data_IF_914012838398
#
_entry.id   IF_914012838398
#
_cell.length_a   1.000
_cell.length_b   1.000
_cell.length_c   1.000
_cell.angle_alpha   90.00
_cell.angle_beta   90.00
_cell.angle_gamma   90.00
#
_symmetry.space_group_name_H-M   'P 1'
#
loop_
_entity.id
_entity.type
_entity.pdbx_description
1 polymer ?
#
# COMPACT_ATOMS: atom_id res chain seq x y z
N UNK A 1 8.46 8.54 10.08
CA UNK A 1 7.80 8.19 8.81
C UNK A 1 8.70 9.08 8.04
N UNK A 2 8.12 10.71 7.94
CA UNK A 2 8.90 11.51 7.01
C UNK A 2 10.38 11.40 7.17
N UNK A 3 10.66 11.05 7.98
CA UNK A 3 12.53 11.04 8.04
C UNK A 3 13.12 10.10 7.47
N UNK A 4 12.54 9.16 7.29
CA UNK A 4 12.77 7.73 6.87
C UNK A 4 12.52 7.68 5.39
N UNK A 5 11.53 7.98 4.94
CA UNK A 5 10.86 8.23 3.51
C UNK A 5 12.00 9.39 2.90
N UNK A 6 12.55 10.42 3.55
CA UNK A 6 13.39 11.66 3.44
C UNK A 6 14.82 10.75 2.73
N UNK A 7 15.05 10.41 4.22
CA UNK A 7 15.99 9.68 3.74
C UNK A 7 16.92 8.72 2.56
N UNK A 8 15.53 8.19 2.35
CA UNK A 8 15.62 7.03 1.02
C UNK A 8 15.52 7.58 -0.25
N UNK A 9 14.74 8.80 0.01
CA UNK A 9 15.10 9.84 -1.34
C UNK A 9 16.20 9.96 -1.35
N UNK A 10 17.06 10.56 -0.67
CA UNK A 10 18.23 11.38 -0.68
C UNK A 10 19.51 10.55 -1.18
N UNK A 11 19.30 9.14 -0.35
CA UNK A 11 19.98 8.37 -0.65
C UNK A 11 19.39 8.12 -1.93
N UNK A 12 18.46 8.17 -2.96
CA UNK A 12 18.67 7.47 -4.33
C UNK A 12 19.25 8.41 -5.24
N UNK A 13 19.04 9.87 -4.47
CA UNK A 13 19.18 11.03 -5.52
C UNK A 13 20.54 11.54 -5.46
N UNK A 14 21.28 11.70 -4.21
CA UNK A 14 22.47 12.35 -4.12
C UNK A 14 23.34 10.75 -3.70
N UNK A 15 23.17 9.78 -3.02
CA UNK A 15 23.84 8.47 -3.02
C UNK A 15 23.70 7.38 -4.14
N UNK A 16 23.47 8.05 -5.12
CA UNK A 16 23.25 7.13 -6.97
C UNK A 16 22.70 5.77 -6.11
N UNK A 17 21.79 5.50 -5.00
CA UNK A 17 21.18 4.19 -4.98
C UNK A 17 20.50 3.56 -5.65
N UNK A 18 20.31 2.52 -6.07
CA UNK A 18 19.96 1.74 -7.27
C UNK A 18 19.72 0.35 -6.71
N UNK A 19 18.51 0.14 -6.26
CA UNK A 19 18.13 -1.21 -5.51
C UNK A 19 18.73 -2.43 -6.72
N UNK A 20 18.77 -2.17 -7.88
CA UNK A 20 19.27 -3.08 -9.10
C UNK A 20 17.45 -3.70 -9.03
N UNK A 21 17.89 -5.01 -9.50
CA UNK A 21 16.76 -5.91 -9.20
C UNK A 21 15.93 -5.82 -8.13
N UNK A 22 16.44 -5.87 -6.84
CA UNK A 22 15.77 -5.89 -5.76
C UNK A 22 17.15 -5.52 -4.91
N UNK A 23 17.15 -5.44 -3.44
CA UNK A 23 18.09 -5.76 -2.35
C UNK A 23 18.57 -7.43 -2.13
N UNK A 24 18.81 -7.70 -3.67
CA UNK A 24 19.45 -8.81 -3.35
C UNK A 24 20.61 -9.39 -2.62
N UNK A 25 20.71 -9.81 -1.74
CA UNK A 25 22.48 -10.35 -1.46
C UNK A 25 23.52 -10.78 -2.39
N UNK A 26 24.70 -10.41 -2.30
CA UNK A 26 24.86 -9.34 -1.62
C UNK A 26 24.72 -8.07 -2.20
N UNK A 27 23.78 -7.62 -3.25
CA UNK A 27 24.00 -6.34 -3.77
C UNK A 27 22.34 -5.58 -2.67
N UNK A 28 22.56 -3.91 -3.31
CA UNK A 28 23.72 -3.43 -3.98
C UNK A 28 25.26 -2.99 -3.33
N UNK A 29 25.46 -3.42 -1.94
CA UNK A 29 25.93 -3.07 -0.97
C UNK A 29 27.84 -3.49 -1.50
N UNK A 30 28.52 -4.76 -2.63
CA UNK A 30 28.87 -5.17 -3.58
C UNK A 30 28.85 -5.04 -4.70
N UNK A 31 28.15 -3.80 -5.07
CA UNK A 31 28.48 -2.97 -6.79
C UNK A 31 28.87 -1.78 -6.42
N UNK A 32 30.03 -1.84 -7.29
CA UNK A 32 30.78 -0.90 -7.14
C UNK A 32 30.57 0.70 -8.04
N UNK A 33 29.46 0.70 -8.57
CA UNK A 33 28.83 1.74 -9.23
C UNK A 33 27.99 2.40 -7.95
N UNK A 34 27.56 1.58 -6.74
CA UNK A 34 26.55 2.59 -5.93
C UNK A 34 27.56 2.75 -4.75
N UNK A 35 27.71 4.04 -4.60
CA UNK A 35 28.13 4.55 -3.49
C UNK A 35 27.81 3.44 -1.98
N UNK A 36 28.85 3.19 -1.16
CA UNK A 36 28.47 2.58 -0.25
C UNK A 36 27.35 3.13 0.81
N UNK A 37 27.76 4.42 1.14
CA UNK A 37 27.29 5.19 1.95
C UNK A 37 25.53 5.45 1.11
N UNK A 38 25.76 5.42 0.26
CA UNK A 38 24.26 5.77 -0.65
C UNK A 38 23.23 4.39 0.12
N UNK A 39 24.03 2.86 -0.37
CA UNK A 39 23.27 1.60 0.01
C UNK A 39 22.83 1.79 1.73
N UNK A 40 24.11 1.90 2.78
CA UNK A 40 23.63 2.02 4.14
C UNK A 40 23.03 2.78 4.63
N UNK A 41 22.43 4.53 3.74
CA UNK A 41 21.49 5.35 3.88
C UNK A 41 20.16 5.32 3.55
N UNK A 42 19.74 4.36 2.29
CA UNK A 42 18.52 3.97 1.95
C UNK A 42 18.02 2.70 3.23
N UNK A 43 19.01 1.98 3.57
CA UNK A 43 19.00 0.43 4.43
C UNK A 43 18.07 1.22 5.75
N UNK A 44 18.83 2.30 6.43
CA UNK A 44 18.49 3.08 7.61
C UNK A 44 16.89 3.36 7.68
N UNK A 45 16.91 4.49 6.13
CA UNK A 45 15.92 5.03 6.03
C UNK A 45 15.16 3.96 5.96
N UNK A 46 15.10 2.63 5.57
CA UNK A 46 13.83 1.92 5.62
C UNK A 46 13.45 1.29 6.90
N UNK A 47 14.27 1.00 7.48
CA UNK A 47 14.53 0.67 9.15
C UNK A 47 13.51 1.62 9.77
N UNK A 48 13.81 2.74 9.74
CA UNK A 48 12.79 3.80 9.80
C UNK A 48 11.55 3.74 10.05
N UNK A 49 11.43 3.97 8.35
CA UNK A 49 10.12 3.54 7.70
C UNK A 49 9.28 2.50 8.89
N UNK A 50 9.98 0.94 8.89
CA UNK A 50 9.27 -0.19 9.23
C UNK A 50 9.18 -0.02 10.96
N UNK A 51 10.29 0.63 11.97
CA UNK A 51 9.71 0.76 13.09
C UNK A 51 8.52 1.65 13.06
N UNK A 52 8.40 3.12 12.29
CA UNK A 52 7.47 4.04 12.71
C UNK A 52 5.85 2.90 12.17
N UNK A 53 5.95 1.82 10.87
CA UNK A 53 4.80 1.21 11.06
C UNK A 53 4.30 0.31 12.36
N UNK A 54 5.56 -0.60 12.70
CA UNK A 54 5.42 -1.39 13.89
C UNK A 54 4.68 0.10 14.98
N UNK A 55 4.98 1.23 15.24
CA UNK A 55 4.55 1.93 16.28
C UNK A 55 3.12 2.25 15.89
N UNK A 56 3.07 2.45 14.71
CA UNK A 56 1.16 2.50 14.70
C UNK A 56 0.60 1.48 14.81
N UNK A 57 1.57 0.48 14.23
CA UNK A 57 0.52 -0.72 14.74
C UNK A 57 -0.03 -1.38 16.07
N UNK A 58 1.69 -0.81 17.01
CA UNK A 58 1.20 -0.27 18.57
C UNK A 58 0.03 0.25 18.99
N UNK A 59 -0.02 1.65 18.42
CA UNK A 59 -0.83 2.82 18.80
C UNK A 59 -2.19 2.08 18.40
N UNK A 60 -2.60 1.43 17.52
CA UNK A 60 -3.76 1.12 16.72
C UNK A 60 -4.17 0.25 17.86
N UNK A 61 -3.87 -1.22 18.38
CA UNK A 61 -3.94 -1.85 19.24
C UNK A 61 -4.17 -1.28 20.86
N UNK A 62 -3.37 -0.63 21.15
CA UNK A 62 -2.98 -0.23 22.61
C UNK A 62 -4.38 1.24 22.16
N UNK A 63 -4.93 1.70 21.04
CA UNK A 63 -6.75 2.26 21.27
C UNK A 63 -7.67 1.53 21.31
N UNK A 64 -7.40 0.17 20.57
CA UNK A 64 -8.64 -0.62 20.36
C UNK A 64 -8.80 -1.80 21.65
N UNK A 65 -7.69 -2.14 22.08
CA UNK A 65 -8.07 -2.95 23.65
C UNK A 65 -7.82 -1.90 24.64
N UNK A 66 -7.83 -0.67 24.23
CA UNK A 66 -7.81 0.38 25.93
C UNK A 66 -8.73 -0.48 26.50
N UNK A 67 -8.34 0.03 28.22
CA UNK A 67 -9.52 -0.18 29.00
C UNK A 67 -10.53 1.28 29.34
N UNK A 68 -9.98 2.20 28.47
CA UNK A 68 -10.58 3.48 28.60
C UNK A 68 -11.80 3.73 27.70
N UNK A 69 -11.61 2.82 26.89
CA UNK A 69 -12.53 3.04 25.84
C UNK A 69 -13.55 2.06 26.15
N UNK A 70 -14.94 2.32 26.30
CA UNK A 70 -16.07 2.02 26.38
C UNK A 70 -16.60 0.92 25.66
N UNK A 71 -16.14 0.90 24.45
CA UNK A 71 -15.77 -1.07 23.87
C UNK A 71 -14.64 -1.44 23.69
N UNK A 72 -13.91 -1.67 24.89
CA UNK A 72 -12.57 -2.29 24.99
C UNK A 72 -12.66 -3.91 25.01
N UNK A 73 -11.65 -3.85 23.94
CA UNK A 73 -11.98 -6.03 23.98
C UNK A 73 -10.52 -6.38 24.30
N UNK A 74 -10.24 -7.02 24.84
CA UNK A 74 -8.91 -8.02 25.13
C UNK A 74 -8.39 -8.64 23.27
N UNK A 75 -7.37 -8.88 23.59
CA UNK A 75 -6.48 -9.44 22.24
C UNK A 75 -7.74 -10.48 22.02
N UNK A 76 -8.38 -11.63 22.86
CA UNK A 76 -8.91 -13.18 22.16
C UNK A 76 -10.06 -12.49 21.84
N UNK A 77 -10.79 -11.76 22.33
CA UNK A 77 -11.72 -11.15 22.24
C UNK A 77 -11.74 -10.67 20.73
N UNK A 78 -10.70 -9.36 20.31
CA UNK A 78 -10.81 -9.23 18.87
C UNK A 78 -10.46 -10.06 18.10
N UNK A 79 -9.63 -10.74 17.88
CA UNK A 79 -9.54 -12.15 17.30
C UNK A 79 -10.72 -12.76 16.64
N UNK A 80 -11.50 -13.29 18.00
CA UNK A 80 -12.63 -14.01 17.53
C UNK A 80 -13.57 -12.95 16.86
N UNK A 81 -13.98 -11.94 17.34
CA UNK A 81 -14.66 -10.85 16.47
C UNK A 81 -14.42 -10.45 15.26
N UNK A 82 -13.17 -10.55 14.94
CA UNK A 82 -12.25 -10.34 13.39
C UNK A 82 -12.71 -11.96 12.62
N UNK A 83 -12.10 -12.58 13.27
CA UNK A 83 -12.32 -13.74 12.61
C UNK A 83 -13.99 -14.66 12.53
N UNK A 84 -14.79 -13.95 13.08
CA UNK A 84 -16.42 -14.28 12.84
C UNK A 84 -16.85 -15.43 13.78
N UNK A 85 -15.72 -15.99 14.66
CA UNK A 85 -16.20 -17.03 15.26
C UNK A 85 -17.21 -17.13 15.86
N UNK A 86 -17.96 -16.03 17.14
CA UNK A 86 -18.98 -15.99 17.31
C UNK A 86 -20.22 -16.19 16.25
N UNK A 87 -20.48 -15.98 14.90
CA UNK A 87 -21.44 -16.16 13.91
C UNK A 87 -21.38 -17.69 13.26
N UNK A 88 -19.88 -18.55 13.46
CA UNK A 88 -19.88 -19.22 12.87
C UNK A 88 -20.22 -20.29 13.96
N UNK A 89 -20.07 -19.99 15.57
CA UNK A 89 -20.45 -21.44 16.07
C UNK A 89 -21.98 -21.06 15.97
N UNK A 90 -22.85 -19.88 15.81
CA UNK A 90 -23.83 -19.74 15.79
C UNK A 90 -24.60 -20.82 14.45
N UNK A 91 -23.91 -20.72 13.38
CA UNK A 91 -24.85 -21.18 12.47
C UNK A 91 -24.51 -22.81 12.71
N UNK A 92 -23.56 -23.42 13.58
CA UNK A 92 -23.64 -24.88 14.09
C UNK A 92 -24.36 -25.07 15.40
N UNK A 93 -25.00 -24.30 15.82
CA UNK A 93 -25.90 -24.51 16.89
C UNK A 93 -25.51 -23.84 18.14
N UNK A 94 -24.65 -23.69 18.18
CA UNK A 94 -23.89 -23.41 19.13
C UNK A 94 -23.54 -21.90 19.85
N UNK A 95 -23.77 -21.67 21.03
CA UNK A 95 -24.06 -19.94 21.67
C UNK A 95 -22.23 -20.22 22.14
N UNK A 96 -21.83 -18.73 21.40
CA UNK A 96 -20.80 -18.16 21.85
C UNK A 96 -20.69 -17.49 23.27
N UNK A 97 -20.53 -18.50 24.46
CA UNK A 97 -21.09 -17.96 25.47
C UNK A 97 -20.06 -16.73 25.90
N UNK A 98 -18.33 -16.94 25.53
CA UNK A 98 -17.47 -15.56 25.54
C UNK A 98 -17.72 -14.16 24.51
N UNK A 99 -19.02 -14.69 23.57
CA UNK A 99 -19.22 -13.56 23.06
C UNK A 99 -20.78 -12.54 23.34
N UNK A 100 -21.05 -13.03 24.72
CA UNK A 100 -22.22 -12.44 25.30
C UNK A 100 -22.15 -10.65 25.30
N UNK A 101 -21.50 -10.40 25.60
CA UNK A 101 -21.32 -8.94 25.20
C UNK A 101 -20.30 -8.43 24.17
N UNK A 102 -20.30 -8.75 23.49
CA UNK A 102 -19.78 -8.57 21.51
C UNK A 102 -21.16 -8.41 20.80
N UNK A 103 -22.06 -7.49 21.38
CA UNK A 103 -22.59 -7.63 19.55
C UNK A 103 -21.83 -7.52 18.00
N UNK A 104 -22.35 -8.29 17.59
CA UNK A 104 -21.64 -8.84 16.61
C UNK A 104 -21.62 -7.86 15.27
N UNK A 105 -22.15 -6.52 15.68
CA UNK A 105 -21.32 -5.01 14.88
C UNK A 105 -21.12 -4.23 16.19
N UNK A 106 -20.41 -5.04 16.89
CA UNK A 106 -19.64 -4.00 18.19
C UNK A 106 -18.25 -3.85 17.74
N UNK A 107 -17.96 -4.34 16.95
CA UNK A 107 -16.36 -3.83 16.20
C UNK A 107 -16.34 -3.21 14.84
N UNK A 108 -16.20 -1.88 14.43
CA UNK A 108 -17.08 -1.77 13.25
C UNK A 108 -15.85 -2.53 11.84
N UNK A 109 -15.61 -2.95 10.49
CA UNK A 109 -15.28 -3.85 9.90
C UNK A 109 -13.82 -3.61 9.40
N UNK A 110 -14.12 -1.68 9.16
CA UNK A 110 -12.68 -1.14 9.13
C UNK A 110 -11.75 -1.85 9.90
N UNK A 111 -11.85 -1.45 11.34
CA UNK A 111 -11.26 -1.89 12.21
C UNK A 111 -10.33 -3.59 12.33
N UNK A 112 -11.41 -4.26 11.66
CA UNK A 112 -11.02 -5.70 11.41
C UNK A 112 -9.94 -5.58 10.13
N UNK A 113 -10.43 -4.78 9.16
CA UNK A 113 -9.34 -4.57 8.06
C UNK A 113 -7.82 -3.90 8.38
N UNK A 114 -8.08 -2.74 8.78
CA UNK A 114 -6.91 -2.21 9.58
C UNK A 114 -5.98 -3.37 10.44
N UNK A 115 -6.97 -3.95 11.71
CA UNK A 115 -5.99 -5.23 12.48
C UNK A 115 -5.45 -6.08 12.48
N UNK A 116 -6.44 -6.76 10.76
CA UNK A 116 -5.72 -7.54 9.50
C UNK A 116 -4.37 -6.88 9.42
N UNK A 117 -4.19 -5.93 8.74
CA UNK A 117 -3.01 -5.33 8.05
C UNK A 117 -1.85 -5.23 9.24
N UNK A 118 -2.22 -4.88 10.67
CA UNK A 118 -1.42 -4.35 11.37
C UNK A 118 -0.72 -6.07 11.88
N UNK A 119 -1.32 -6.92 12.10
CA UNK A 119 -0.93 -8.51 12.22
C UNK A 119 -0.26 -8.80 11.25
N UNK A 120 -0.54 -8.32 9.83
CA UNK A 120 0.80 -8.63 9.35
C UNK A 120 1.77 -7.53 9.01
N UNK A 121 2.41 -6.41 9.36
CA UNK A 121 2.79 -5.52 9.79
C UNK A 121 3.70 -6.65 10.72
N UNK A 122 3.57 -7.13 11.91
CA UNK A 122 4.21 -7.83 13.02
C UNK A 122 4.62 -9.26 11.98
N UNK A 123 4.39 -9.58 11.64
CA UNK A 123 4.75 -10.86 10.47
C UNK A 123 5.41 -10.32 10.11
N UNK A 124 5.41 -9.67 8.92
CA UNK A 124 6.10 -8.83 8.12
C UNK A 124 7.83 -7.96 8.64
N UNK A 125 7.29 -7.74 10.08
CA UNK A 125 8.67 -7.32 10.76
C UNK A 125 9.69 -8.11 10.90
N UNK A 126 8.98 -9.73 11.13
CA UNK A 126 10.08 -10.32 11.60
C UNK A 126 10.82 -11.12 10.25
N UNK A 127 9.94 -11.37 9.23
CA UNK A 127 10.49 -12.01 7.62
C UNK A 127 11.32 -10.81 7.09
N UNK A 128 11.05 -10.09 6.88
CA UNK A 128 11.68 -9.10 6.04
C UNK A 128 12.92 -7.84 6.95
N UNK A 129 12.88 -8.06 8.38
CA UNK A 129 13.93 -7.69 8.81
C UNK A 129 14.89 -8.50 8.79
N UNK A 130 14.76 -10.26 8.82
CA UNK A 130 15.82 -10.71 9.11
C UNK A 130 16.98 -10.45 7.63
N UNK A 131 16.09 -10.49 6.64
CA UNK A 131 16.62 -9.86 5.12
C UNK A 131 17.80 -8.84 5.17
N UNK A 132 16.83 -7.28 5.92
CA UNK A 132 17.17 -6.35 5.91
C UNK A 132 18.10 -6.33 6.17
N UNK A 133 18.09 -6.77 7.93
CA UNK A 133 19.54 -6.97 9.22
C UNK A 133 20.72 -7.79 8.40
N UNK A 134 20.82 -8.49 7.35
CA UNK A 134 21.96 -9.51 7.18
C UNK A 134 22.26 -7.96 5.71
N UNK A 135 21.73 -7.45 5.09
CA UNK A 135 22.11 -6.53 4.19
C UNK A 135 22.77 -5.38 5.12
N UNK A 136 22.08 -5.22 6.19
CA UNK A 136 22.94 -3.95 6.96
C UNK A 136 23.71 -4.27 7.44
N UNK A 137 24.15 -5.43 8.03
CA UNK A 137 25.19 -5.84 8.38
C UNK A 137 26.38 -6.25 7.73
N UNK A 138 26.50 -6.74 6.50
CA UNK A 138 27.07 -6.77 5.21
C UNK A 138 28.06 -5.41 4.99
N UNK A 139 26.35 -4.06 4.63
CA UNK A 139 26.92 -2.95 4.51
C UNK A 139 27.98 -2.16 5.67
N UNK A 140 27.65 -2.34 6.73
CA UNK A 140 28.33 -1.98 7.92
C UNK A 140 29.95 -2.67 8.03
N UNK A 141 30.14 -3.94 7.84
CA UNK A 141 31.02 -4.58 7.38
C UNK A 141 31.80 -4.31 6.24
N UNK A 142 31.40 -3.84 5.48
CA UNK A 142 32.57 -3.59 4.02
C UNK A 142 32.83 -1.70 4.88
N UNK A 143 31.71 -1.24 5.22
CA UNK A 143 32.06 0.38 5.75
C UNK A 143 33.38 -0.13 6.53
N UNK A 144 33.82 -0.67 7.62
CA UNK A 144 34.77 -1.24 8.74
C UNK A 144 35.96 -1.65 8.22
N UNK A 145 36.09 -2.19 6.66
CA UNK A 145 36.75 -3.07 6.17
C UNK A 145 36.78 -4.49 6.86
N UNK A 146 35.82 -5.10 7.14
CA UNK A 146 35.18 -5.99 8.04
C UNK A 146 35.59 -7.19 7.11
N UNK A 147 36.18 -8.14 6.55
CA UNK A 147 36.17 -9.61 6.42
C UNK A 147 34.46 -10.43 6.67
N UNK A 148 33.45 -10.03 5.83
CA UNK A 148 32.67 -10.94 5.39
C UNK A 148 32.67 -11.64 4.21
N UNK A 149 32.49 -12.97 3.98
CA UNK A 149 32.42 -13.74 3.15
C UNK A 149 30.78 -13.61 2.01
N UNK A 150 30.53 -13.19 1.04
CA UNK A 150 29.34 -13.26 0.68
C UNK A 150 28.22 -14.36 0.31
N UNK A 151 29.79 -15.57 0.27
CA UNK A 151 28.84 -16.60 -0.07
C UNK A 151 28.35 -17.28 1.29
N UNK A 152 28.69 -16.92 2.81
CA UNK A 152 27.81 -17.22 3.36
C UNK A 152 26.35 -17.33 4.05
N UNK A 153 26.09 -16.21 2.76
CA UNK A 153 24.41 -16.47 2.73
C UNK A 153 23.89 -17.19 1.58
N UNK A 154 23.16 -17.99 1.75
CA UNK A 154 22.34 -18.63 0.37
C UNK A 154 21.53 -17.64 0.06
N UNK A 155 21.45 -17.23 -1.58
CA UNK A 155 20.97 -16.54 -2.48
C UNK A 155 19.48 -16.28 -2.83
N UNK A 156 19.18 -17.90 -2.49
CA UNK A 156 17.79 -18.41 -3.21
C UNK A 156 17.03 -18.00 -1.64
N UNK A 157 17.89 -18.04 -0.41
CA UNK A 157 16.94 -18.31 1.01
C UNK A 157 16.83 -17.23 1.22
N UNK A 158 17.93 -16.20 0.86
CA UNK A 158 17.73 -14.93 0.86
C UNK A 158 16.59 -14.25 0.56
N UNK A 159 16.55 -14.61 -1.15
CA UNK A 159 15.20 -13.90 -2.11
C UNK A 159 14.30 -14.41 -1.94
N UNK A 160 13.78 -15.57 -1.08
CA UNK A 160 12.64 -16.02 -0.44
C UNK A 160 12.23 -15.15 0.91
N UNK A 161 12.73 -15.43 1.82
CA UNK A 161 12.96 -14.42 3.02
C UNK A 161 12.12 -12.83 2.92
N UNK A 162 13.08 -11.77 1.66
CA UNK A 162 12.88 -11.14 1.27
C UNK A 162 11.56 -10.42 0.72
N UNK A 163 11.56 -12.09 -0.36
CA UNK A 163 9.95 -11.18 -1.29
C UNK A 163 8.90 -11.63 -0.42
N UNK A 164 8.90 -12.50 0.24
CA UNK A 164 7.69 -12.79 1.58
C UNK A 164 7.43 -11.51 2.64
N UNK A 165 8.50 -11.33 2.78
CA UNK A 165 8.09 -9.76 4.00
C UNK A 165 7.33 -8.55 2.85
N UNK A 166 8.06 -8.55 1.35
CA UNK A 166 8.18 -7.70 1.13
C UNK A 166 6.81 -7.99 -0.02
N UNK A 167 6.09 -9.13 -0.33
CA UNK A 167 4.59 -9.47 -0.55
C UNK A 167 3.55 -8.76 0.47
N UNK A 168 3.75 -9.23 2.01
CA UNK A 168 2.96 -8.88 3.14
C UNK A 168 3.07 -7.37 3.17
N UNK A 169 3.96 -6.57 2.89
CA UNK A 169 3.99 -5.10 3.01
C UNK A 169 2.90 -4.97 1.75
N UNK A 170 3.00 -5.48 0.64
CA UNK A 170 1.75 -4.65 -0.37
C UNK A 170 0.72 -5.35 -0.48
N UNK A 171 0.61 -6.73 0.04
CA UNK A 171 -0.52 -7.34 -0.39
C UNK A 171 -1.57 -7.52 1.31
N UNK A 172 -0.63 -7.45 1.95
CA UNK A 172 -1.02 -7.83 3.71
C UNK A 172 -1.59 -6.13 4.07
N UNK A 173 -0.08 -5.60 4.28
CA UNK A 173 -0.86 -4.03 4.65
C UNK A 173 -1.46 -3.05 3.89
N UNK A 174 -0.84 -2.44 2.80
CA UNK A 174 -1.75 -1.51 1.57
C UNK A 174 -2.94 -1.87 1.45
N UNK A 175 -3.06 -3.28 1.05
CA UNK A 175 -4.71 -3.64 0.56
C UNK A 175 -5.60 -3.37 1.65
N UNK A 176 -5.32 -3.98 2.68
CA UNK A 176 -6.03 -3.80 3.82
C UNK A 176 -6.53 -3.13 4.45
N UNK A 177 -5.50 -1.71 4.78
CA UNK A 177 -5.07 -0.30 4.78
C UNK A 177 -6.23 0.40 4.05
N UNK A 178 -6.45 0.14 2.80
CA UNK A 178 -6.92 0.45 1.60
C UNK A 178 -8.32 0.32 1.71
N UNK A 179 -8.38 -0.85 1.68
CA UNK A 179 -10.14 -1.72 2.04
C UNK A 179 -10.73 -1.25 3.74
N UNK A 180 -9.81 -0.88 4.28
CA UNK A 180 -10.30 -0.63 5.76
C UNK A 180 -10.92 1.04 5.62
N UNK A 181 -10.05 1.72 4.77
CA UNK A 181 -10.38 3.63 4.60
C UNK A 181 -11.74 3.09 3.50
N UNK A 182 -11.93 2.22 2.67
CA UNK A 182 -12.95 2.18 2.02
C UNK A 182 -14.03 1.98 2.94
N UNK A 183 -14.34 0.64 3.62
CA UNK A 183 -15.30 0.91 4.42
C UNK A 183 -15.78 1.64 5.44
N UNK A 184 -14.64 2.89 6.41
CA UNK A 184 -14.79 3.66 6.65
C UNK A 184 -16.26 4.68 6.30
N UNK A 185 -15.05 4.80 5.02
CA UNK A 185 -15.62 6.47 4.02
C UNK A 185 -17.06 6.13 3.11
N UNK A 186 -16.89 4.92 2.39
CA UNK A 186 -17.91 5.01 1.61
C UNK A 186 -19.48 4.88 2.58
N UNK A 187 -19.65 4.13 3.30
CA UNK A 187 -20.76 3.55 4.40
C UNK A 187 -20.88 5.32 4.73
N UNK A 188 -20.06 6.00 5.54
CA UNK A 188 -20.08 7.04 5.63
C UNK A 188 -20.55 8.27 4.70
N UNK A 189 -20.13 8.14 3.39
CA UNK A 189 -20.40 8.91 2.56
C UNK A 189 -21.92 8.82 1.73
N UNK A 190 -22.33 7.34 1.75
CA UNK A 190 -23.72 7.48 1.16
C UNK A 190 -24.83 7.05 2.37
N UNK A 191 -24.58 7.26 3.51
CA UNK A 191 -25.34 6.99 4.48
C UNK A 191 -26.24 6.01 4.30
N UNK A 192 -25.29 4.26 4.32
CA UNK A 192 -25.68 3.13 4.09
C UNK A 192 -24.51 2.49 4.88
N UNK A 193 -25.14 1.40 5.70
CA UNK A 193 -24.51 -0.02 5.81
C UNK A 193 -23.47 -0.76 4.78
N UNK A 194 -22.15 -1.09 5.24
CA UNK A 194 -21.35 -1.63 4.26
C UNK A 194 -22.64 -3.40 3.84
N UNK A 195 -22.65 -3.55 2.67
CA UNK A 195 -23.02 -5.02 1.80
C UNK A 195 -21.75 -5.93 2.31
N UNK A 196 -22.92 -6.84 2.48
CA UNK A 196 -22.43 -8.40 3.07
C UNK A 196 -21.20 -8.47 4.13
N UNK A 197 -21.37 -7.42 4.99
CA UNK A 197 -20.56 -6.95 6.29
C UNK A 197 -19.91 -8.56 6.85
N UNK A 198 -21.09 -9.14 7.25
CA UNK A 198 -20.13 -10.30 8.03
C UNK A 198 -19.42 -11.35 6.82
N UNK A 199 -19.93 -11.43 5.58
CA UNK A 199 -18.79 -12.00 4.48
C UNK A 199 -17.30 -11.18 4.27
N UNK A 200 -17.55 -10.43 4.45
CA UNK A 200 -16.46 -9.54 3.82
C UNK A 200 -15.32 -9.97 5.44
N UNK A 201 -15.98 -9.30 6.68
CA UNK A 201 -15.41 -10.35 7.70
C UNK A 201 -14.10 -10.99 7.56
N UNK A 202 -15.04 -12.53 7.28
CA UNK A 202 -14.66 -13.57 7.19
C UNK A 202 -13.59 -13.89 6.27
N UNK A 203 -13.74 -13.31 4.66
CA UNK A 203 -12.72 -12.85 3.63
C UNK A 203 -11.20 -12.22 4.04
N UNK A 204 -11.51 -11.03 4.85
CA UNK A 204 -10.63 -10.27 5.63
C UNK A 204 -9.61 -11.08 5.94
N UNK A 205 -10.17 -11.90 7.04
CA UNK A 205 -9.47 -12.77 7.54
C UNK A 205 -8.62 -14.41 7.24
N UNK A 206 -9.74 -14.55 6.31
CA UNK A 206 -9.31 -15.57 5.18
C UNK A 206 -8.25 -15.31 4.46
N UNK A 207 -7.71 -13.86 3.96
CA UNK A 207 -6.86 -13.82 3.12
C UNK A 207 -5.40 -13.37 3.77
N UNK A 208 -5.60 -13.12 5.08
CA UNK A 208 -4.28 -13.39 6.19
C UNK A 208 -3.55 -14.40 6.27
N UNK A 209 -4.22 -15.48 6.38
CA UNK A 209 -3.73 -16.92 5.62
C UNK A 209 -3.18 -17.33 4.08
N UNK A 210 -3.94 -16.50 3.21
CA UNK A 210 -3.94 -16.49 2.17
C UNK A 210 -2.09 -15.83 1.99
N UNK A 211 -2.36 -14.91 2.18
CA UNK A 211 -1.01 -13.72 2.39
C UNK A 211 0.33 -14.43 2.68
N UNK A 212 0.32 -14.93 3.81
CA UNK A 212 1.06 -15.73 4.15
C UNK A 212 1.73 -17.15 3.56
N UNK A 213 0.68 -17.15 2.11
CA UNK A 213 1.31 -18.71 1.62
C UNK A 213 1.87 -18.15 0.13
N UNK A 214 2.03 -16.68 -0.03
CA UNK A 214 2.25 -16.42 -1.28
C UNK A 214 4.03 -16.19 -1.36
N UNK A 215 4.76 -16.38 -0.61
CA UNK A 215 6.00 -16.31 -0.43
C UNK A 215 7.43 -16.41 -1.96
N UNK A 216 6.31 -17.38 -2.44
CA UNK A 216 7.46 -17.22 -3.97
C UNK A 216 6.59 -16.58 -5.20
N UNK A 217 5.40 -15.57 -4.97
CA UNK A 217 4.91 -14.81 -5.89
C UNK A 217 5.97 -14.01 -6.74
N UNK A 218 6.75 -13.91 -6.48
CA UNK A 218 8.15 -12.72 -7.56
C UNK A 218 9.07 -13.88 -7.72
N UNK A 219 9.32 -14.89 -7.32
CA UNK A 219 10.25 -15.08 -7.74
C UNK A 219 9.46 -16.63 -8.92
N UNK A 220 8.65 -16.77 -9.61
CA UNK A 220 7.74 -17.27 -10.58
C UNK A 220 8.79 -17.86 -11.77
N UNK A 221 9.50 -16.25 -12.15
CA UNK A 221 10.65 -16.41 -13.06
C UNK A 221 11.73 -17.51 -12.69
N UNK A 222 12.28 -17.74 -11.55
CA UNK A 222 13.33 -18.40 -10.91
C UNK A 222 13.14 -19.70 -10.86
N UNK A 223 14.19 -20.05 -11.61
CA UNK A 223 14.19 -21.73 -11.88
C UNK A 223 15.05 -22.84 -10.87
N UNK A 224 15.91 -22.05 -11.05
CA UNK A 224 16.55 -22.80 -9.43
C UNK A 224 15.31 -23.17 -7.75
N UNK A 225 14.33 -22.20 -8.17
CA UNK A 225 12.89 -22.61 -7.48
C UNK A 225 11.67 -24.06 -7.68
N UNK A 226 11.90 -24.86 -7.26
CA UNK A 226 11.18 -26.23 -7.36
C UNK A 226 9.60 -25.51 -7.69
N UNK A 227 9.58 -26.70 -8.87
CA UNK A 227 8.24 -26.21 -9.91
C UNK A 227 6.72 -26.09 -9.17
N UNK A 228 7.17 -27.12 -8.37
CA UNK A 228 5.86 -27.29 -7.28
C UNK A 228 5.68 -26.02 -6.70
N UNK A 229 6.84 -25.41 -5.41
CA UNK A 229 6.35 -23.99 -5.32
C UNK A 229 6.30 -23.12 -5.87
N UNK A 230 6.43 -22.74 -7.06
CA UNK A 230 6.37 -21.67 -7.76
C UNK A 230 5.14 -22.06 -8.45
N UNK A 231 4.12 -23.37 -8.32
CA UNK A 231 3.29 -22.98 -9.12
C UNK A 231 1.91 -23.01 -7.51
N UNK A 232 2.39 -23.73 -6.38
CA UNK A 232 1.44 -23.58 -5.31
C UNK A 232 1.43 -22.07 -4.54
N UNK A 233 2.66 -21.54 -3.94
CA UNK A 233 2.64 -20.25 -3.86
C UNK A 233 2.68 -19.44 -4.36
N UNK A 234 3.62 -19.22 -6.29
CA UNK A 234 3.34 -18.50 -7.06
C UNK A 234 2.03 -18.06 -7.73
N UNK A 235 1.60 -18.80 -8.21
CA UNK A 235 0.58 -19.11 -8.72
C UNK A 235 -0.85 -19.42 -8.51
N UNK A 236 -1.19 -20.33 -7.27
CA UNK A 236 -2.72 -20.98 -7.28
C UNK A 236 -2.96 -20.01 -5.77
N UNK A 237 -1.59 -19.65 -4.70
CA UNK A 237 -2.45 -19.27 -4.19
C UNK A 237 -2.61 -17.74 -3.91
N UNK A 238 -1.63 -16.93 -5.12
CA UNK A 238 -1.90 -15.52 -5.24
C UNK A 238 -3.27 -15.19 -5.97
N UNK A 239 -3.95 -16.46 -6.85
CA UNK A 239 -5.17 -16.33 -7.35
C UNK A 239 -6.62 -16.42 -6.43
N UNK A 240 -6.33 -16.98 -5.19
CA UNK A 240 -6.75 -16.39 -3.81
C UNK A 240 -6.77 -15.32 -3.71
N UNK A 241 -5.73 -14.65 -3.48
CA UNK A 241 -5.47 -13.34 -3.17
C UNK A 241 -6.58 -12.26 -3.86
N UNK A 242 -6.46 -12.73 -5.24
CA UNK A 242 -7.54 -12.26 -6.36
C UNK A 242 -8.78 -12.16 -5.85
N UNK A 243 -8.87 -13.18 -5.28
CA UNK A 243 -10.35 -13.82 -5.32
C UNK A 243 -11.30 -13.21 -3.56
N UNK A 244 -10.03 -12.74 -2.60
CA UNK A 244 -10.64 -12.30 -1.78
C UNK A 244 -10.64 -10.41 -1.86
N UNK A 245 -10.01 -9.88 -2.53
CA UNK A 245 -9.65 -8.56 -3.48
C UNK A 245 -11.23 -8.54 -4.08
N UNK A 246 -11.24 -9.46 -4.67
CA UNK A 246 -12.64 -9.17 -5.87
C UNK A 246 -13.91 -9.07 -4.85
N UNK A 247 -13.87 -10.09 -4.00
CA UNK A 247 -15.08 -9.96 -2.64
C UNK A 247 -15.09 -8.67 -1.93
N UNK A 248 -13.93 -8.10 -1.75
CA UNK A 248 -13.59 -6.59 -1.00
C UNK A 248 -14.38 -5.82 -1.87
N UNK A 249 -13.81 -5.67 -3.07
CA UNK A 249 -14.19 -4.74 -4.07
C UNK A 249 -15.57 -4.65 -4.13
N UNK A 250 -15.84 -5.65 -4.70
CA UNK A 250 -17.40 -5.88 -5.09
C UNK A 250 -18.38 -5.60 -3.40
N UNK A 251 -18.52 -5.84 -2.60
CA UNK A 251 -19.08 -5.32 -1.26
C UNK A 251 -18.79 -3.85 -1.48
N UNK A 252 -17.82 -3.10 -1.53
CA UNK A 252 -17.84 -1.39 -1.75
C UNK A 252 -18.38 -1.06 -2.73
N UNK A 253 -18.61 -1.56 -4.03
CA UNK A 253 -18.97 -1.37 -5.02
C UNK A 253 -20.90 -1.49 -4.84
N UNK A 254 -21.00 -2.82 -4.39
CA UNK A 254 -22.36 -3.04 -4.13
C UNK A 254 -22.77 -1.86 -2.78
N UNK A 255 -22.51 -1.80 -1.72
CA UNK A 255 -22.57 -0.37 -0.92
C UNK A 255 -23.12 0.69 -1.30
N UNK A 256 -22.30 1.18 -2.69
CA UNK A 256 -22.49 2.33 -3.55
C UNK A 256 -24.26 2.44 -4.32
N UNK A 257 -23.51 1.11 -5.23
CA UNK A 257 -24.87 0.81 -5.80
C UNK A 257 -26.46 0.73 -5.20
N UNK A 258 -26.14 0.13 -3.79
CA UNK A 258 -27.55 -0.43 -3.03
C UNK A 258 -28.27 0.89 -2.55
N UNK A 259 -27.16 2.18 -1.98
CA UNK A 259 -27.24 3.87 -1.85
C UNK A 259 -28.28 4.67 -2.97
N UNK A 260 -28.29 4.14 -4.05
CA UNK A 260 -28.69 4.91 -5.30
C UNK A 260 -29.92 5.54 -5.01
N UNK A 261 -30.52 7.26 -5.07
CA UNK A 261 -29.03 7.85 -5.95
C UNK A 261 -28.23 8.49 -4.81
N UNK A 262 -27.16 8.50 -5.05
CA UNK A 262 -25.83 9.20 -4.51
C UNK A 262 -25.39 10.26 -5.46
N UNK A 263 -25.04 11.21 -4.50
CA UNK A 263 -23.84 12.56 -4.60
C UNK A 263 -23.18 12.38 -5.04
N UNK A 264 -22.46 12.60 -6.45
CA UNK A 264 -20.95 12.13 -6.38
C UNK A 264 -20.12 13.42 -5.96
N UNK A 265 -19.72 13.26 -4.29
CA UNK A 265 -18.71 14.08 -3.62
C UNK A 265 -17.68 14.20 -4.02
N UNK A 266 -16.58 15.01 -3.83
CA UNK A 266 -15.29 14.86 -4.47
C UNK A 266 -14.49 13.18 -3.54
N UNK A 267 -14.94 12.98 -2.22
CA UNK A 267 -13.72 12.26 -2.08
C UNK A 267 -14.95 10.53 -2.34
N UNK A 268 -16.33 10.61 -2.76
CA UNK A 268 -16.38 9.68 -3.57
C UNK A 268 -16.24 8.95 -4.79
N UNK A 269 -15.75 10.50 -5.77
CA UNK A 269 -15.46 10.15 -6.81
C UNK A 269 -14.12 9.90 -6.76
N UNK A 270 -12.95 10.18 -5.81
CA UNK A 270 -11.35 9.98 -5.98
C UNK A 270 -11.88 8.28 -5.24
N UNK A 271 -13.02 7.77 -4.35
CA UNK A 271 -12.52 6.34 -3.86
C UNK A 271 -13.09 5.49 -5.36
N UNK A 272 -13.85 5.95 -5.83
CA UNK A 272 -14.44 5.45 -7.09
C UNK A 272 -12.75 5.26 -8.54
N UNK A 273 -12.29 6.06 -8.43
CA UNK A 273 -10.92 6.08 -9.03
C UNK A 273 -10.05 4.80 -8.38
N UNK A 274 -10.10 5.05 -7.13
CA UNK A 274 -9.52 4.14 -6.30
C UNK A 274 -9.88 2.87 -6.62
N UNK A 275 -10.89 2.51 -6.17
CA UNK A 275 -11.76 0.88 -6.43
C UNK A 275 -10.96 0.35 -8.06
N UNK A 276 -10.92 0.91 -9.44
CA UNK A 276 -10.56 1.12 -10.56
C UNK A 276 -9.51 0.70 -10.70
N UNK A 277 -8.36 1.94 -10.01
CA UNK A 277 -7.10 1.25 -9.80
C UNK A 277 -7.34 0.06 -9.20
N UNK A 278 -7.07 -0.40 -8.18
CA UNK A 278 -7.39 -1.87 -7.91
C UNK A 278 -7.68 -2.88 -8.68
N UNK A 279 -8.75 -2.68 -9.34
CA UNK A 279 -9.53 -3.63 -10.31
C UNK A 279 -8.56 -3.90 -11.26
N UNK A 280 -8.03 -3.02 -11.87
CA UNK A 280 -7.37 -2.73 -13.17
C UNK A 280 -5.39 -3.35 -12.70
N UNK A 281 -4.98 -2.66 -11.72
CA UNK A 281 -3.49 -3.12 -11.46
C UNK A 281 -3.97 -4.60 -10.79
N UNK A 282 -4.97 -5.07 -10.56
CA UNK A 282 -5.49 -6.76 -9.72
C UNK A 282 -5.32 -7.43 -10.87
N UNK A 283 -6.17 -7.10 -12.14
CA UNK A 283 -6.14 -7.59 -13.02
C UNK A 283 -5.03 -8.21 -13.55
N UNK A 284 -3.93 -6.75 -13.95
CA UNK A 284 -2.43 -7.40 -14.54
C UNK A 284 -1.73 -7.78 -13.88
N UNK A 285 -1.78 -8.23 -12.11
CA UNK A 285 -1.27 -8.86 -11.31
C UNK A 285 -1.68 -10.59 -11.58
N UNK A 286 -2.80 -10.82 -12.39
CA UNK A 286 -2.90 -11.89 -12.70
C UNK A 286 -1.67 -12.63 -13.76
N UNK A 287 -1.79 -11.60 -15.14
CA UNK A 287 -0.74 -11.92 -15.58
C UNK A 287 0.42 -12.51 -15.05
N UNK A 288 0.91 -11.42 -13.95
CA UNK A 288 1.99 -11.80 -13.47
C UNK A 288 2.00 -13.14 -12.89
N UNK A 289 1.15 -13.49 -11.40
CA UNK A 289 0.77 -14.46 -11.48
C UNK A 289 0.96 -15.64 -11.95
N UNK A 290 1.11 -16.10 -13.34
CA UNK A 290 0.65 -16.59 -14.06
C UNK A 290 2.40 -17.27 -14.88
N UNK A 291 2.66 -18.45 -14.42
CA UNK A 291 3.97 -18.88 -14.24
C UNK A 291 4.69 -19.04 -15.89
N UNK A 292 4.09 -19.15 -16.64
CA UNK A 292 3.80 -18.63 -18.53
C UNK A 292 4.10 -17.71 -18.41
N UNK A 293 3.45 -16.87 -18.47
CA UNK A 293 3.36 -15.10 -18.54
C UNK A 293 4.82 -14.62 -17.97
N UNK A 294 4.59 -15.32 -16.36
CA UNK A 294 5.89 -14.57 -16.05
C UNK A 294 6.79 -14.40 -16.75
N UNK A 295 7.48 -15.67 -17.23
CA UNK A 295 8.93 -15.87 -18.01
C UNK A 295 9.18 -14.75 -19.20
N UNK A 296 7.80 -14.42 -19.65
CA UNK A 296 8.11 -13.41 -20.78
C UNK A 296 8.39 -12.01 -20.01
N UNK A 297 7.50 -11.30 -18.89
CA UNK A 297 7.19 -10.13 -18.40
C UNK A 297 7.69 -9.30 -16.95
N UNK A 298 8.45 -10.70 -16.43
CA UNK A 298 9.72 -10.96 -15.32
C UNK A 298 10.70 -10.16 -15.41
N UNK A 299 10.25 -9.15 -14.88
CA UNK A 299 11.71 -8.03 -14.74
C UNK A 299 11.48 -7.18 -15.26
N UNK A 300 10.73 -6.93 -16.60
CA UNK A 300 10.42 -5.87 -17.45
C UNK A 300 9.92 -4.63 -17.01
N UNK A 301 9.67 -3.54 -18.06
CA UNK A 301 8.51 -2.08 -17.55
C UNK A 301 7.22 -2.73 -17.39
N UNK A 302 6.93 -4.18 -17.60
CA UNK A 302 5.54 -4.53 -17.78
C UNK A 302 4.84 -4.65 -16.13
N UNK A 303 6.06 -4.64 -15.31
CA UNK A 303 5.31 -4.75 -13.63
C UNK A 303 5.23 -4.04 -13.30
N UNK A 304 6.43 -2.91 -13.49
CA UNK A 304 6.20 -1.32 -12.72
C UNK A 304 4.90 -1.00 -13.52
N UNK A 305 4.76 -0.49 -14.38
CA UNK A 305 3.84 0.03 -15.51
C UNK A 305 2.46 -0.24 -14.85
N UNK A 306 1.58 -1.24 -15.50
CA UNK A 306 0.34 -1.58 -15.57
C UNK A 306 0.06 -2.59 -14.49
N UNK A 307 0.97 -3.14 -13.79
CA UNK A 307 0.67 -3.49 -12.14
C UNK A 307 0.93 -2.62 -11.30
N UNK A 308 2.13 -2.04 -10.63
CA UNK A 308 2.56 -1.91 -9.61
C UNK A 308 1.98 0.14 -9.21
N UNK A 309 2.63 0.73 -10.33
CA UNK A 309 1.93 2.16 -10.57
C UNK A 309 0.56 2.15 -10.73
N UNK A 310 -0.45 1.11 -10.92
CA UNK A 310 -1.85 2.00 -11.38
C UNK A 310 -2.45 0.82 -9.54
N UNK A 311 -1.93 0.06 -9.46
CA UNK A 311 -2.18 -0.29 -7.68
C UNK A 311 -2.01 1.06 -6.68
N UNK A 312 -0.61 1.71 -7.43
CA UNK A 312 0.38 2.62 -5.75
C UNK A 312 -0.93 3.86 -6.08
N UNK A 313 -0.65 4.37 -7.67
CA UNK A 313 -0.27 5.81 -7.83
C UNK A 313 -2.11 6.01 -8.29
N UNK A 314 -2.43 5.00 -8.77
CA UNK A 314 -3.98 5.21 -9.13
C UNK A 314 -4.81 4.60 -7.26
N UNK A 315 -4.79 3.18 -7.46
CA UNK A 315 -4.90 2.76 -6.35
C UNK A 315 -5.36 3.82 -4.66
N UNK A 316 -3.90 3.60 -4.51
CA UNK A 316 -3.60 4.33 -3.47
C UNK A 316 -3.79 5.59 -3.78
N UNK A 317 -2.92 6.18 -4.14
CA UNK A 317 -3.06 7.58 -4.40
C UNK A 317 -4.30 8.28 -4.40
N UNK A 318 -5.26 7.94 -5.24
CA UNK A 318 -6.77 8.19 -4.59
C UNK A 318 -7.33 8.06 -3.93
N UNK A 319 -7.24 7.09 -3.42
CA UNK A 319 -7.71 7.17 -1.85
C UNK A 319 -7.35 8.03 -0.96
N UNK A 320 -5.67 8.28 -1.10
CA UNK A 320 -5.12 9.34 -0.05
C UNK A 320 -6.17 10.89 -0.51
N UNK A 321 -6.22 11.06 -1.76
CA UNK A 321 -6.63 12.02 -1.93
C UNK A 321 -8.30 12.58 -1.79
N UNK A 322 -8.83 11.52 -1.69
CA UNK A 322 -10.25 11.09 -1.43
C UNK A 322 -10.22 11.44 0.12
N UNK A 323 -9.19 10.47 1.15
CA UNK A 323 -9.20 10.70 2.39
C UNK A 323 -9.24 12.45 2.83
N UNK A 324 -8.25 13.55 2.42
CA UNK A 324 -8.01 14.44 2.47
C UNK A 324 -9.00 15.23 2.37
N UNK A 325 -9.58 14.93 1.44
CA UNK A 325 -10.95 15.99 0.41
C UNK A 325 -12.40 15.49 1.29
N UNK A 326 -12.03 14.26 2.17
CA UNK A 326 -13.07 14.01 3.08
C UNK A 326 -13.04 14.45 4.67
N UNK A 327 -11.69 14.81 5.22
CA UNK A 327 -10.91 15.14 6.30
C UNK A 327 -11.25 16.66 6.14
N UNK A 328 -10.86 17.70 5.35
CA UNK A 328 -11.12 19.06 4.99
C UNK A 328 -12.18 19.66 5.69
N UNK A 329 -13.39 19.39 5.03
CA UNK A 329 -14.71 20.05 5.64
C UNK A 329 -15.31 19.12 7.03
N UNK A 330 -14.54 17.92 7.24
CA UNK A 330 -15.01 17.49 8.74
C UNK A 330 -13.92 18.11 9.71
N UNK A 331 -13.45 18.15 9.42
CA UNK A 331 -12.29 18.85 10.44
C UNK A 331 -12.43 20.64 10.81
N UNK A 332 -12.55 21.06 9.68
CA UNK A 332 -12.27 22.71 9.57
C UNK A 332 -13.24 23.29 9.19
N UNK A 333 -15.08 22.94 8.61
CA UNK A 333 -15.71 23.24 8.25
C UNK A 333 -15.94 24.05 7.21
N UNK A 334 -15.09 24.16 6.69
CA UNK A 334 -14.72 24.60 5.46
C UNK A 334 -14.57 23.77 4.13
N UNK A 335 -15.76 24.03 2.99
CA UNK A 335 -16.41 23.28 2.42
C UNK A 335 -14.90 23.85 1.00
N UNK A 336 -14.45 22.34 0.14
CA UNK A 336 -14.00 22.51 -1.29
C UNK A 336 -14.81 23.64 -2.02
N UNK A 337 -13.14 24.80 -1.88
CA UNK A 337 -13.55 25.78 -2.83
C UNK A 337 -13.93 25.84 -4.56
N UNK A 338 -13.14 24.73 -4.97
CA UNK A 338 -12.78 25.10 -6.38
C UNK A 338 -13.48 23.90 -6.84
N UNK A 339 -14.31 23.33 -7.46
CA UNK A 339 -14.73 22.27 -8.27
C UNK A 339 -14.21 21.72 -9.54
N UNK A 340 -13.55 23.12 -10.17
CA UNK A 340 -13.13 22.46 -11.53
C UNK A 340 -10.98 21.98 -11.14
N UNK A 341 -11.12 22.74 -9.66
CA UNK A 341 -9.59 21.90 -9.39
C UNK A 341 -9.47 20.43 -9.31
N UNK A 342 -10.50 20.55 -8.52
CA UNK A 342 -10.89 18.60 -8.27
C UNK A 342 -11.10 17.95 -9.43
N UNK A 343 -11.62 18.18 -10.25
CA UNK A 343 -11.90 17.96 -12.03
C UNK A 343 -10.49 17.58 -12.50
N UNK A 344 -9.73 18.57 -12.43
CA UNK A 344 -8.33 18.59 -12.98
C UNK A 344 -7.47 17.68 -12.38
N UNK A 345 -7.10 17.50 -10.60
CA UNK A 345 -6.73 16.86 -9.76
C UNK A 345 -7.42 14.88 -10.73
N UNK A 346 -8.14 14.98 -10.86
CA UNK A 346 -9.26 13.59 -10.70
C UNK A 346 -8.84 13.10 -11.94
N UNK A 347 -9.17 13.60 -13.30
CA UNK A 347 -9.05 13.34 -14.44
C UNK A 347 -7.55 13.13 -14.68
N UNK A 348 -6.03 14.21 -14.09
CA UNK A 348 -4.75 14.18 -14.76
C UNK A 348 -4.37 13.27 -14.20
N UNK A 349 -4.93 12.98 -12.68
CA UNK A 349 -4.09 11.59 -12.42
C UNK A 349 -4.47 10.39 -12.73
N UNK A 350 -6.01 10.24 -13.17
CA UNK A 350 -6.42 8.75 -13.25
C UNK A 350 -5.87 8.74 -15.04
N UNK A 351 -6.56 9.52 -15.87
CA UNK A 351 -5.76 9.66 -17.31
C UNK A 351 -4.18 9.68 -17.43
N UNK A 352 -3.94 10.40 -16.81
CA UNK A 352 -2.37 10.48 -16.58
C UNK A 352 -1.54 9.02 -16.08
N UNK A 353 -2.01 8.31 -14.98
CA UNK A 353 -1.70 7.29 -14.44
C UNK A 353 -1.60 5.95 -15.20
N UNK A 354 -3.39 6.01 -16.58
CA UNK A 354 -3.37 5.21 -17.30
C UNK A 354 -2.70 5.14 -18.28
N UNK A 355 -2.60 6.18 -19.07
CA UNK A 355 -1.27 6.68 -19.72
C UNK A 355 0.11 6.12 -19.98
N UNK A 356 0.41 6.56 -18.59
CA UNK A 356 1.68 6.40 -18.35
C UNK A 356 1.79 4.77 -18.00
N UNK A 357 0.96 4.27 -17.44
CA UNK A 357 1.32 2.34 -17.41
C UNK A 357 1.36 1.62 -18.85
N UNK A 358 -0.11 2.25 -19.79
CA UNK A 358 0.07 1.87 -21.01
C UNK A 358 1.87 2.22 -21.59
N UNK A 359 2.20 3.15 -21.66
CA UNK A 359 3.55 3.50 -22.36
C UNK A 359 4.48 2.78 -21.79
N UNK A 360 4.81 2.15 -19.97
CA UNK A 360 5.46 1.41 -19.94
C UNK A 360 5.21 0.27 -20.02
N UNK A 361 4.08 -0.28 -20.11
CA UNK A 361 3.21 -2.02 -20.22
C UNK A 361 3.97 -1.75 -21.75
N UNK A 362 4.06 -1.44 -22.76
CA UNK A 362 4.08 -2.04 -24.07
C UNK A 362 5.69 -1.55 -24.43
N UNK A 363 6.39 -0.66 -23.41
CA UNK A 363 7.46 -0.92 -23.31
C UNK A 363 8.10 -2.64 -22.75
N UNK A 364 7.63 -2.69 -21.62
CA UNK A 364 7.54 -3.82 -20.99
C UNK A 364 7.15 -5.41 -22.20
N UNK A 365 6.28 -5.55 -22.93
CA UNK A 365 5.68 -6.47 -23.51
C UNK A 365 7.03 -6.23 -24.73
N UNK A 366 7.70 -5.70 -24.87
CA UNK A 366 8.71 -5.19 -25.69
C UNK A 366 10.44 -5.81 -25.36
N UNK A 367 10.07 -6.29 -24.45
CA UNK A 367 11.40 -6.57 -23.63
C UNK A 367 12.05 -5.72 -22.86
N UNK A 368 11.38 -3.95 -22.84
CA UNK A 368 12.58 -3.39 -21.71
C UNK A 368 12.32 -4.03 -20.29
N UNK A 369 13.80 -4.23 -19.70
CA UNK A 369 14.09 -4.00 -18.29
C UNK A 369 13.89 -2.89 -17.49
N UNK A 370 13.05 -3.39 -16.54
CA UNK A 370 13.19 -1.93 -15.49
C UNK A 370 14.10 -1.73 -14.49
N UNK A 371 14.98 -0.64 -14.27
CA UNK A 371 15.63 -0.60 -13.62
C UNK A 371 16.87 -1.01 -13.98
N UNK A 372 16.45 -0.05 -15.60
CA UNK A 372 18.04 -0.38 -16.30
C UNK A 372 18.24 0.96 -17.17
N UNK A 373 19.61 1.52 -17.42
CA UNK A 373 19.89 2.72 -18.39
C UNK A 373 19.84 1.92 -19.75
N UNK A 374 19.22 2.73 -20.44
CA UNK A 374 19.38 2.25 -21.95
C UNK A 374 19.88 3.69 -22.70
N UNK A 375 21.29 2.82 -23.49
CA UNK A 375 21.64 3.57 -24.61
C UNK A 375 20.93 3.46 -26.16
N UNK A 376 19.67 2.87 -26.14
CA UNK A 376 18.96 2.53 -27.65
C UNK A 376 17.55 3.67 -27.44
N UNK A 377 17.54 3.74 -28.88
CA UNK A 377 16.21 4.62 -29.16
C UNK A 377 15.26 3.79 -29.27
N UNK A 378 14.92 2.05 -29.15
CA UNK A 378 13.83 1.14 -29.34
C UNK A 378 12.67 1.35 -28.38
N UNK A 379 12.76 1.60 -27.02
CA UNK A 379 11.83 2.10 -26.12
C UNK A 379 10.92 3.67 -26.03
N UNK A 380 12.07 4.31 -26.82
CA UNK A 380 11.82 5.76 -26.33
C UNK A 380 10.01 5.93 -27.07
N UNK A 381 9.71 5.75 -27.89
CA UNK A 381 8.35 5.73 -28.49
C UNK A 381 7.06 5.61 -27.35
N UNK A 382 7.57 4.31 -26.52
CA UNK A 382 6.32 3.64 -25.66
C UNK A 382 6.80 4.57 -24.40
N UNK A 383 8.21 5.15 -23.89
CA UNK A 383 8.68 6.11 -22.87
C UNK A 383 8.17 7.32 -23.32
N UNK A 384 7.82 7.94 -23.93
CA UNK A 384 6.99 9.11 -24.60
C UNK A 384 6.15 9.28 -24.35
N UNK A 385 5.34 7.98 -24.66
CA UNK A 385 4.08 8.36 -24.09
C UNK A 385 3.45 7.90 -22.60
N UNK A 386 4.60 7.45 -21.61
CA UNK A 386 4.78 6.98 -20.54
C UNK A 386 5.29 8.48 -20.06
N UNK A 387 5.77 9.45 -20.62
CA UNK A 387 6.07 11.19 -20.01
C UNK A 387 4.91 11.81 -19.85
N UNK A 388 4.22 11.61 -21.06
CA UNK A 388 3.11 12.70 -21.42
C UNK A 388 2.15 11.99 -20.57
N UNK A 389 1.73 10.43 -19.92
CA UNK A 389 0.93 10.65 -18.74
C UNK A 389 1.49 11.32 -17.23
N UNK A 390 2.72 11.03 -17.25
CA UNK A 390 3.63 11.38 -15.79
C UNK A 390 3.28 13.08 -15.80
N UNK A 391 3.73 13.58 -16.99
CA UNK A 391 2.95 15.13 -17.02
C UNK A 391 1.66 15.57 -16.94
N UNK A 392 0.58 14.54 -17.39
CA UNK A 392 -0.71 14.93 -16.36
C UNK A 392 -1.04 14.97 -15.77
N UNK A 393 -0.65 13.67 -14.56
CA UNK A 393 -0.55 13.72 -13.18
C UNK A 393 0.13 14.60 -12.34
N UNK A 394 0.87 15.01 -13.07
CA UNK A 394 1.74 16.25 -11.85
C UNK A 394 0.82 17.79 -12.72
N UNK A 395 0.27 17.85 -13.72
CA UNK A 395 -0.59 18.81 -13.81
C UNK A 395 -1.77 18.92 -12.73
N UNK A 396 -1.88 16.89 -12.99
CA UNK A 396 -3.12 16.96 -11.69
C UNK A 396 -3.15 17.55 -10.09
N UNK A 397 -1.78 16.81 -9.67
CA UNK A 397 -1.46 16.88 -8.82
C UNK A 397 -0.94 18.55 -8.34
N UNK A 398 -0.62 19.49 -8.86
CA UNK A 398 -0.87 21.08 -8.50
C UNK A 398 -1.88 21.33 -8.46
N UNK A 399 -2.88 21.17 -9.40
CA UNK A 399 -4.46 21.53 -8.98
C UNK A 399 -4.79 21.20 -7.67
N UNK A 400 -4.35 19.74 -7.18
CA UNK A 400 -4.50 19.67 -5.55
C UNK A 400 -4.09 20.44 -5.15
N UNK A 401 -2.83 20.88 -5.33
CA UNK A 401 -2.30 21.76 -4.05
C UNK A 401 -2.48 23.53 -4.03
N UNK A 402 -2.68 23.64 -5.15
CA UNK A 402 -3.46 24.61 -5.18
C UNK A 402 -5.15 24.96 -4.95
N UNK A 403 -5.79 23.92 -4.66
CA UNK A 403 -7.12 23.81 -4.30
C UNK A 403 -7.36 23.62 -2.94
N UNK A 404 -6.22 23.15 -2.37
CA UNK A 404 -6.16 23.11 -0.93
C UNK A 404 -5.28 24.26 -0.15
N UNK A 405 -4.73 25.05 -1.23
CA UNK A 405 -4.09 26.63 -0.25
C UNK A 405 -5.09 27.26 -0.93
N UNK A 406 -5.78 27.67 -1.86
CA UNK A 406 -6.98 28.13 -2.35
C UNK A 406 -8.14 28.28 -1.06
N UNK A 407 -8.65 26.94 -0.77
CA UNK A 407 -10.00 26.20 0.22
C UNK A 407 -9.13 26.61 1.55
N UNK A 408 -8.20 26.53 1.98
CA UNK A 408 -7.59 26.91 3.64
C UNK A 408 -7.34 27.86 3.63
N UNK A 409 -6.47 28.83 2.72
CA UNK A 409 -5.59 29.62 2.71
C UNK A 409 -4.17 29.46 3.20
N UNK A 410 -3.37 29.68 2.42
CA UNK A 410 -1.35 29.56 2.65
C UNK A 410 -1.21 29.29 3.85
N UNK A 411 -1.41 30.51 4.91
CA UNK A 411 -1.23 30.34 6.42
C UNK A 411 -1.26 29.38 6.75
N UNK A 412 -2.63 28.72 6.83
CA UNK A 412 -3.33 27.46 7.50
C UNK A 412 -2.32 26.70 7.09
N UNK A 413 -1.91 26.52 6.04
CA UNK A 413 -1.58 25.11 5.39
C UNK A 413 0.13 25.17 5.91
N UNK A 414 0.61 26.15 5.98
CA UNK A 414 1.97 26.25 6.39
C UNK A 414 2.43 26.40 7.78
N UNK A 415 1.00 26.52 8.85
CA UNK A 415 0.96 26.42 10.17
C UNK A 415 0.62 24.97 10.22
N UNK A 416 0.36 23.99 9.79
CA UNK A 416 0.83 22.46 9.81
C UNK A 416 2.01 22.24 10.17
N UNK A 417 3.25 23.33 9.78
CA UNK A 417 4.50 22.49 9.66
C UNK A 417 5.17 23.68 10.61
N UNK A 418 4.65 24.58 11.26
CA UNK A 418 5.07 25.19 12.35
C UNK A 418 4.90 25.13 13.84
N UNK A 419 6.08 25.20 14.44
CA UNK A 419 6.03 24.66 16.04
C UNK A 419 4.98 25.68 16.38
N UNK A 420 3.96 24.89 17.44
CA UNK A 420 3.00 25.67 17.89
C UNK A 420 2.91 26.86 18.58
N UNK A 421 4.55 26.96 19.69
CA UNK A 421 4.99 28.14 19.73
C UNK A 421 4.96 29.82 19.29
N UNK A 422 4.96 29.16 17.60
CA UNK A 422 4.44 30.06 16.63
C UNK A 422 3.75 30.30 16.29
N UNK A 423 2.76 29.61 16.69
CA UNK A 423 1.52 30.25 16.48
C UNK A 423 0.91 30.64 17.35
N UNK A 424 0.76 30.34 18.58
CA UNK A 424 0.59 31.36 19.85
C UNK A 424 0.24 32.45 20.09
N UNK A 425 1.46 33.29 19.52
CA UNK A 425 0.98 34.50 18.87
C UNK A 425 0.03 34.93 18.22
N UNK A 426 -0.60 34.38 17.29
CA UNK A 426 -1.21 34.62 16.22
C UNK A 426 -3.10 34.59 16.79
N UNK A 427 -3.38 33.75 17.42
CA UNK A 427 -4.79 33.38 17.85
C UNK A 427 -5.30 34.65 18.88
N UNK A 428 -5.04 35.89 18.16
CA UNK A 428 -6.19 36.88 18.89
C UNK A 428 -7.11 37.05 18.11
N UNK A 429 -8.41 36.74 18.33
CA UNK A 429 -10.02 36.79 17.77
C UNK A 429 -9.95 38.00 17.46
N UNK A 430 -10.05 38.35 16.25
CA UNK A 430 -10.92 39.31 15.66
C UNK A 430 -11.94 39.29 15.97
N UNK A 431 -12.81 39.69 17.44
CA UNK A 431 -14.08 39.60 17.72
C UNK A 431 -13.89 41.59 17.14
N UNK A 432 -15.26 41.17 16.23
CA UNK A 432 -16.16 42.72 15.80
C UNK A 432 -17.09 41.97 15.00
#
# INVERSE_FOLDING_TARGET
QTIGVLTCWLSCFFGMFNSLYTLYWPLPVSYDRVPLWGSIFFMVGAAVIMVNVLLFTFNLFSTVLSKSNPRSYTFWQFLRAAFGIPRLMKLFGKEDTAAVNLDYNGLPVFIVAVGRGSIDTVINAIVLLTAGVLILVYGLAALFQAPLDPGAVDALIYKNWFWWGLDMVADGNVLMYTAGVWYLLIPMLVGRKLFGESVVRTVIMADLLISMGVWSHHLLGERVQPLFMRLLSGQFITWGEFFTMGLTIFAALMTIWLARPVKLTPPLKFILGSIFGFIIGGMTGLVQANVGLNLVTHNTQWVPGPHFHVLLLIGVGMLVAAVIYALIPMLTKIEIRTPWLVNLHFWGWLVGGVVMAYGMGMAGSRGMLRRTLYETTLYQPYMAVAMVGALLMAVGFLAFLVNIVATLGLMNVLSLFMPEKWLAGRQAPAEA
#
